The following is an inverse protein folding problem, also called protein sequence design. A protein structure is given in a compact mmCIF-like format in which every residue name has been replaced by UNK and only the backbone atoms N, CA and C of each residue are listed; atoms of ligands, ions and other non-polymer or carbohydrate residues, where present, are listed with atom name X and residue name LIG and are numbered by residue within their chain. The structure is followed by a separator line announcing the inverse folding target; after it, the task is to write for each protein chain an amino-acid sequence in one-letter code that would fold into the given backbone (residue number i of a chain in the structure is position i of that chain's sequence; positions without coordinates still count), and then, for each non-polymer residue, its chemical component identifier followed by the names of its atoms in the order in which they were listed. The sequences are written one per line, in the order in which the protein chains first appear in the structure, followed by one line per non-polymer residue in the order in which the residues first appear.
data_IF_782148360355
#
_entry.id   IF_782148360355
#
_cell.length_a   1.000
_cell.length_b   1.000
_cell.length_c   1.000
_cell.angle_alpha   90.00
_cell.angle_beta   90.00
_cell.angle_gamma   90.00
#
_symmetry.space_group_name_H-M   'P 1'
#
loop_
_entity.id
_entity.type
_entity.pdbx_description
1 polymer ?
#
# COMPACT_ATOMS: atom_id res chain seq x y z
N UNK A 1 60.33 -29.14 18.43
CA UNK A 1 59.28 -28.95 18.24
C UNK A 1 58.13 -28.81 19.32
N UNK A 2 57.62 -28.21 19.77
CA UNK A 2 56.43 -27.88 20.51
C UNK A 2 55.52 -26.97 20.02
N UNK A 3 54.59 -27.64 19.55
CA UNK A 3 53.51 -26.79 18.91
C UNK A 3 52.70 -26.53 20.34
N UNK A 4 52.41 -25.16 20.53
CA UNK A 4 51.39 -24.49 21.26
C UNK A 4 50.23 -24.40 20.74
N UNK A 5 49.05 -25.53 21.45
CA UNK A 5 47.92 -25.19 21.11
C UNK A 5 47.28 -24.35 21.88
N UNK A 6 47.29 -23.56 22.72
CA UNK A 6 46.99 -22.32 23.68
C UNK A 6 45.96 -21.18 22.69
N UNK A 7 46.50 -21.05 21.43
CA UNK A 7 45.60 -19.88 20.85
C UNK A 7 44.44 -19.77 20.35
N UNK A 8 44.03 -20.82 20.03
CA UNK A 8 42.75 -20.64 19.19
C UNK A 8 41.44 -20.80 19.99
N UNK A 9 41.39 -20.00 21.21
CA UNK A 9 39.80 -20.13 21.94
C UNK A 9 39.44 -18.55 21.17
N UNK A 10 40.46 -17.85 21.66
CA UNK A 10 39.41 -16.27 21.01
C UNK A 10 38.83 -16.32 19.28
N UNK A 11 39.90 -17.37 18.48
CA UNK A 11 39.50 -17.38 17.19
C UNK A 11 37.91 -17.48 16.66
N UNK A 12 37.98 -19.11 17.29
CA UNK A 12 36.41 -19.17 17.35
C UNK A 12 35.49 -18.72 17.52
N UNK A 13 35.51 -17.57 19.02
CA UNK A 13 34.36 -16.44 19.05
C UNK A 13 34.26 -15.43 18.05
N UNK A 14 35.75 -14.97 17.42
CA UNK A 14 34.94 -14.25 16.48
C UNK A 14 34.50 -14.30 15.33
N UNK A 15 34.89 -15.52 14.65
CA UNK A 15 34.18 -16.38 13.79
C UNK A 15 32.66 -16.08 13.80
N UNK A 16 32.67 -16.78 15.18
CA UNK A 16 31.18 -17.28 15.78
C UNK A 16 30.32 -15.77 15.31
N UNK A 17 30.97 -15.08 16.19
CA UNK A 17 30.37 -13.17 16.06
C UNK A 17 29.97 -12.82 14.87
N UNK A 18 30.73 -13.10 13.53
CA UNK A 18 30.64 -12.86 12.31
C UNK A 18 29.54 -13.69 11.83
N UNK A 19 29.50 -14.86 11.82
CA UNK A 19 28.28 -15.93 11.65
C UNK A 19 26.94 -15.15 11.91
N UNK A 20 27.00 -14.72 13.26
CA UNK A 20 26.03 -14.47 14.20
C UNK A 20 25.86 -13.00 13.40
N UNK A 21 25.98 -11.91 13.36
CA UNK A 21 26.00 -10.91 12.60
C UNK A 21 25.31 -10.91 11.63
N UNK A 22 26.08 -11.83 10.46
CA UNK A 22 25.15 -12.59 9.13
C UNK A 22 23.98 -12.45 9.45
N UNK A 23 23.45 -13.58 10.02
CA UNK A 23 22.71 -14.03 10.65
C UNK A 23 21.33 -13.01 10.94
N UNK A 24 21.79 -12.39 11.88
CA UNK A 24 20.66 -10.82 12.25
C UNK A 24 20.63 -10.14 11.23
N UNK A 25 21.36 -9.74 10.37
CA UNK A 25 20.57 -9.25 9.29
C UNK A 25 20.56 -9.79 8.12
N UNK A 26 20.43 -11.40 7.97
CA UNK A 26 19.25 -12.11 7.38
C UNK A 26 18.15 -11.28 7.92
N UNK A 27 18.24 -11.85 9.22
CA UNK A 27 16.94 -12.02 9.95
C UNK A 27 15.81 -10.83 9.81
N UNK A 28 16.53 -9.67 9.89
CA UNK A 28 16.58 -8.41 9.85
C UNK A 28 15.65 -7.86 8.34
N UNK A 29 16.49 -8.60 7.40
CA UNK A 29 15.85 -8.25 5.94
C UNK A 29 14.47 -8.91 5.65
N UNK A 30 14.78 -10.11 5.98
CA UNK A 30 13.23 -11.29 5.98
C UNK A 30 12.58 -10.80 7.00
N UNK A 31 12.74 -9.82 8.18
CA UNK A 31 11.02 -9.31 8.75
C UNK A 31 11.04 -8.32 7.82
N UNK A 32 11.36 -7.14 7.56
CA UNK A 32 11.24 -6.26 6.35
C UNK A 32 10.48 -6.52 5.39
N UNK A 33 10.62 -7.74 4.68
CA UNK A 33 10.29 -8.63 3.44
C UNK A 33 8.38 -8.68 3.77
N UNK A 34 8.73 -9.32 4.69
CA UNK A 34 7.40 -10.16 5.56
C UNK A 34 6.42 -9.45 5.72
N UNK A 35 7.38 -7.87 7.23
CA UNK A 35 5.58 -6.93 6.91
C UNK A 35 5.39 -6.26 5.77
N UNK A 36 6.31 -6.39 4.64
CA UNK A 36 5.69 -5.63 3.43
C UNK A 36 4.57 -6.23 2.53
N UNK A 37 5.02 -7.61 2.44
CA UNK A 37 4.13 -8.42 2.13
C UNK A 37 2.81 -8.23 2.50
N UNK A 38 3.03 -8.34 3.61
CA UNK A 38 1.78 -8.61 4.74
C UNK A 38 0.60 -7.18 4.57
N UNK A 39 1.83 -6.24 4.71
CA UNK A 39 0.78 -4.54 4.65
C UNK A 39 0.40 -4.68 3.61
N UNK A 40 1.21 -4.65 2.22
CA UNK A 40 0.39 -5.21 0.71
C UNK A 40 -0.94 -5.82 0.89
N UNK A 41 -1.12 -7.14 1.11
CA UNK A 41 -1.96 -8.24 0.96
C UNK A 41 -3.40 -7.09 2.28
N UNK A 42 -3.07 -6.79 2.94
CA UNK A 42 -3.91 -5.81 3.49
C UNK A 42 -4.41 -4.95 2.99
N UNK A 43 -3.66 -3.76 2.35
CA UNK A 43 -3.90 -2.96 1.37
C UNK A 43 -4.72 -3.48 0.05
N UNK A 44 -4.72 -4.78 -0.55
CA UNK A 44 -5.35 -5.05 -1.85
C UNK A 44 -6.37 -4.96 -0.98
N UNK A 45 -6.72 -6.04 0.05
CA UNK A 45 -8.27 -6.27 0.64
C UNK A 45 -9.44 -5.34 0.51
N UNK A 46 -8.67 -4.31 1.57
CA UNK A 46 -9.02 -2.90 1.46
C UNK A 46 -9.40 -2.10 0.44
N UNK A 47 -8.87 -1.61 -0.56
CA UNK A 47 -8.79 -1.51 -1.82
C UNK A 47 -9.92 -1.95 -2.14
N UNK A 48 -9.78 -3.53 -2.60
CA UNK A 48 -11.13 -3.76 -2.95
C UNK A 48 -12.46 -4.11 -2.65
N UNK A 49 -12.28 -3.89 -1.00
CA UNK A 49 -13.45 -4.21 -0.40
C UNK A 49 -14.32 -2.69 -0.74
N UNK A 50 -13.49 -1.82 -0.64
CA UNK A 50 -13.81 -0.50 -0.53
C UNK A 50 -14.20 0.08 -2.17
N UNK A 51 -14.26 -0.19 -3.43
CA UNK A 51 -14.14 -0.03 -4.44
C UNK A 51 -15.51 -0.59 -4.50
N UNK A 52 -15.81 -2.26 -3.77
CA UNK A 52 -16.97 -2.77 -4.10
C UNK A 52 -18.18 -1.72 -3.39
N UNK A 53 -17.89 -1.42 -2.38
CA UNK A 53 -18.32 -0.53 -1.61
C UNK A 53 -18.93 0.54 -2.35
N UNK A 54 -17.68 0.98 -2.82
CA UNK A 54 -18.00 2.41 -3.99
C UNK A 54 -19.41 2.50 -4.96
N UNK A 55 -18.67 0.84 -5.20
CA UNK A 55 -19.76 0.65 -6.36
C UNK A 55 -21.16 0.56 -6.34
N UNK A 56 -21.58 -0.18 -4.72
CA UNK A 56 -22.84 -0.63 -4.81
C UNK A 56 -23.81 0.76 -3.96
N UNK A 57 -23.24 1.68 -3.83
CA UNK A 57 -23.51 3.06 -3.31
C UNK A 57 -24.36 3.63 -4.71
N UNK A 58 -23.99 3.39 -5.79
CA UNK A 58 -25.02 3.90 -6.62
C UNK A 58 -26.48 3.15 -7.02
N UNK A 59 -26.33 1.98 -6.47
CA UNK A 59 -27.52 1.21 -6.44
C UNK A 59 -28.55 1.55 -5.61
N UNK A 60 -27.89 1.68 -4.25
CA UNK A 60 -28.67 2.28 -2.70
C UNK A 60 -29.09 3.57 -2.57
N UNK A 61 -28.21 4.46 -3.71
CA UNK A 61 -28.49 6.13 -3.54
C UNK A 61 -29.04 6.22 -4.71
N UNK A 62 -29.71 5.81 -5.43
CA UNK A 62 -30.88 6.61 -6.48
C UNK A 62 -30.07 6.65 -7.77
N UNK A 63 -28.84 6.01 -7.80
CA UNK A 63 -28.06 6.09 -9.46
C UNK A 63 -27.16 6.99 -9.49
N UNK A 64 -26.37 8.41 -8.61
CA UNK A 64 -25.96 9.14 -8.58
C UNK A 64 -24.56 8.64 -8.42
N UNK A 65 -24.19 8.65 -9.78
CA UNK A 65 -22.63 8.00 -10.23
C UNK A 65 -21.49 8.94 -9.70
N UNK A 66 -21.68 10.07 -9.29
CA UNK A 66 -20.46 11.05 -9.07
C UNK A 66 -20.39 11.03 -7.44
N UNK A 67 -19.22 11.45 -7.44
CA UNK A 67 -18.14 10.94 -6.02
C UNK A 67 -18.71 12.58 -5.13
N UNK A 68 -19.20 12.75 -3.98
CA UNK A 68 -19.33 13.51 -3.08
C UNK A 68 -18.42 13.65 -2.09
N UNK A 69 -17.86 15.08 -1.74
CA UNK A 69 -17.43 15.06 -0.70
C UNK A 69 -17.56 14.39 0.93
N UNK A 70 -18.76 13.97 0.64
CA UNK A 70 -19.37 13.14 2.21
C UNK A 70 -18.91 11.63 2.12
N UNK A 71 -19.20 10.93 0.95
CA UNK A 71 -18.33 9.88 0.03
C UNK A 71 -16.55 9.51 0.84
N UNK A 72 -16.09 10.48 -0.05
CA UNK A 72 -14.73 11.07 0.16
C UNK A 72 -14.37 11.05 1.66
N UNK A 73 -14.94 11.13 2.36
CA UNK A 73 -14.77 11.35 4.22
C UNK A 73 -15.12 9.68 4.69
N UNK A 74 -16.31 9.19 4.01
CA UNK A 74 -16.54 7.94 4.85
C UNK A 74 -15.83 6.93 4.13
N UNK A 75 -15.44 6.77 3.09
CA UNK A 75 -14.65 6.10 2.40
C UNK A 75 -13.29 6.21 3.38
N UNK A 76 -12.78 7.02 3.28
CA UNK A 76 -11.55 7.49 4.39
C UNK A 76 -11.22 7.00 5.80
N UNK A 77 -12.79 7.49 6.50
CA UNK A 77 -12.99 6.90 7.79
C UNK A 77 -13.08 5.20 7.89
N UNK A 78 -13.72 4.98 6.62
CA UNK A 78 -13.53 2.79 6.64
C UNK A 78 -12.56 3.04 6.28
N UNK A 79 -11.47 3.41 5.35
CA UNK A 79 -10.10 2.62 5.34
C UNK A 79 -9.21 2.19 6.90
N UNK A 80 -9.45 4.14 7.45
CA UNK A 80 -8.15 4.11 8.76
C UNK A 80 -9.37 2.96 9.83
N UNK A 81 -10.73 2.60 9.77
CA UNK A 81 -10.82 1.33 10.23
C UNK A 81 -10.65 0.26 9.86
N UNK A 82 -10.68 -0.28 8.71
CA UNK A 82 -10.11 -1.65 7.94
C UNK A 82 -8.24 -1.94 8.54
N UNK A 83 -7.68 -0.79 8.66
CA UNK A 83 -6.18 -0.62 8.28
C UNK A 83 -6.23 -0.80 10.22
N UNK A 84 -6.95 -0.21 10.89
CA UNK A 84 -6.41 0.17 11.86
C UNK A 84 -5.38 1.08 12.31
N UNK A 85 -5.53 2.50 11.10
CA UNK A 85 -4.47 3.38 11.33
C UNK A 85 -4.90 4.70 11.30
N UNK A 86 -3.85 5.80 11.70
CA UNK A 86 -4.37 6.77 11.57
C UNK A 86 -4.30 7.47 10.59
N UNK A 87 -4.59 8.86 10.19
CA UNK A 87 -4.76 9.50 8.97
C UNK A 87 -3.17 10.17 8.76
N UNK A 88 -2.38 9.82 9.62
CA UNK A 88 -0.77 10.70 9.38
C UNK A 88 -0.21 9.26 8.39
N UNK A 89 -0.41 8.12 8.43
CA UNK A 89 0.61 6.99 7.91
C UNK A 89 -0.36 6.12 6.93
N UNK A 90 -1.44 6.94 6.34
CA UNK A 90 -2.60 6.48 5.91
C UNK A 90 -3.20 7.11 3.98
N UNK A 91 -2.39 7.14 3.43
CA UNK A 91 -3.14 7.94 2.44
C UNK A 91 -4.06 7.42 1.24
N UNK A 92 -5.14 7.93 0.76
CA UNK A 92 -6.11 7.18 -0.02
C UNK A 92 -6.24 8.21 -1.27
N UNK A 93 -6.46 7.42 -2.26
CA UNK A 93 -6.94 8.59 -3.73
C UNK A 93 -7.85 7.47 -4.26
N UNK A 94 -8.95 8.23 -4.47
CA UNK A 94 -10.31 7.65 -5.10
C UNK A 94 -10.78 8.46 -6.24
N UNK A 95 -10.95 7.27 -7.51
CA UNK A 95 -10.90 8.02 -8.83
C UNK A 95 -12.54 7.43 -9.44
N UNK A 96 -13.31 7.99 -10.33
CA UNK A 96 -14.64 7.53 -10.96
C UNK A 96 -14.51 8.04 -12.08
N UNK A 97 -14.30 6.88 -13.31
CA UNK A 97 -14.54 7.39 -14.55
C UNK A 97 -16.09 6.99 -14.89
N UNK A 98 -16.63 8.02 -16.14
CA UNK A 98 -17.89 7.91 -16.37
C UNK A 98 -18.06 7.98 -17.67
N UNK A 99 -18.45 7.30 -18.80
CA UNK A 99 -18.27 7.59 -20.02
C UNK A 99 -16.80 7.62 -21.08
N UNK A 100 -15.43 7.37 -20.31
CA UNK A 100 -14.75 6.77 -20.75
C UNK A 100 -13.83 8.60 -20.56
N UNK A 101 -14.36 9.75 -20.10
CA UNK A 101 -13.66 10.78 -20.03
C UNK A 101 -14.47 11.86 -18.76
N UNK A 102 -15.25 11.37 -18.12
CA UNK A 102 -15.51 12.45 -16.74
C UNK A 102 -14.84 11.58 -15.95
N UNK A 103 -14.05 12.61 -15.39
CA UNK A 103 -12.98 11.53 -14.26
C UNK A 103 -13.57 12.49 -12.99
N UNK A 104 -14.08 11.30 -11.50
CA UNK A 104 -14.11 12.83 -10.23
C UNK A 104 -12.81 12.32 -9.35
N UNK A 105 -11.61 12.71 -9.00
CA UNK A 105 -10.74 12.48 -8.84
C UNK A 105 -11.17 13.28 -7.09
N UNK A 106 -10.30 12.26 -6.15
CA UNK A 106 -10.08 12.40 -4.73
C UNK A 106 -9.28 12.46 -4.48
N UNK A 107 -8.12 13.06 -3.95
CA UNK A 107 -6.65 12.51 -3.77
C UNK A 107 -6.81 13.29 -1.88
N UNK A 108 -6.29 12.69 -0.97
CA UNK A 108 -5.84 12.90 0.26
C UNK A 108 -4.30 13.54 -0.25
N UNK A 109 -4.54 14.56 0.93
CA UNK A 109 -3.36 15.51 1.21
C UNK A 109 -2.24 14.64 1.59
N UNK A 110 -2.12 13.78 2.80
CA UNK A 110 -0.87 12.85 2.72
C UNK A 110 -0.11 11.99 1.50
N UNK A 111 -1.14 11.69 0.75
CA UNK A 111 -1.15 10.85 -1.16
C UNK A 111 0.29 11.28 -1.62
N UNK A 112 0.06 12.48 -2.09
CA UNK A 112 1.31 13.52 -2.82
C UNK A 112 2.15 14.00 -1.90
N UNK A 113 1.85 14.22 -0.20
CA UNK A 113 3.33 13.86 0.40
C UNK A 113 3.93 13.24 0.86
N UNK A 114 3.99 11.78 0.61
CA UNK A 114 4.03 10.24 0.57
C UNK A 114 4.86 10.04 -0.48
N UNK A 115 4.87 11.09 -1.78
CA UNK A 115 5.23 10.82 -2.99
C UNK A 115 4.61 9.53 -3.53
N UNK A 116 3.45 9.44 -3.46
CA UNK A 116 2.42 7.73 -3.93
C UNK A 116 2.64 7.75 -5.09
N UNK A 117 2.81 6.98 -5.90
CA UNK A 117 2.06 6.29 -7.61
C UNK A 117 1.46 5.52 -7.53
N UNK A 118 0.04 6.11 -7.88
CA UNK A 118 -0.69 4.88 -8.71
C UNK A 118 -1.24 5.59 -10.15
N UNK A 119 -1.30 4.44 -10.83
CA UNK A 119 -1.64 4.59 -12.09
C UNK A 119 -3.19 5.02 -12.21
N UNK A 120 -3.55 6.28 -13.08
CA UNK A 120 -4.54 6.81 -13.11
C UNK A 120 -5.46 6.33 -13.94
N UNK A 121 -6.92 6.56 -13.49
CA UNK A 121 -8.24 5.77 -13.85
C UNK A 121 -8.13 5.42 -15.40
N UNK A 122 -7.55 7.26 -15.92
CA UNK A 122 -7.90 7.76 -17.36
C UNK A 122 -7.41 6.47 -18.58
N UNK A 123 -5.93 6.35 -17.78
CA UNK A 123 -5.45 4.71 -19.15
C UNK A 123 -6.36 3.80 -19.14
N UNK A 124 -7.12 3.59 -17.97
CA UNK A 124 -7.80 2.50 -17.52
C UNK A 124 -9.15 2.57 -18.56
N UNK A 125 -9.56 3.10 -18.93
CA UNK A 125 -10.86 3.43 -19.73
C UNK A 125 -11.22 2.22 -20.84
N UNK A 126 -10.27 1.40 -21.22
CA UNK A 126 -10.74 0.28 -22.00
C UNK A 126 -11.02 -1.11 -21.57
N UNK A 127 -10.89 -1.08 -19.98
CA UNK A 127 -11.70 -1.98 -19.44
C UNK A 127 -13.02 -1.53 -18.85
N UNK A 128 -13.80 -0.45 -19.24
CA UNK A 128 -14.77 -0.16 -18.91
C UNK A 128 -16.32 -1.00 -19.84
N UNK A 129 -17.17 -1.95 -19.36
CA UNK A 129 -17.42 -3.03 -20.42
C UNK A 129 -18.53 -1.99 -21.03
N UNK A 130 -19.26 -2.38 -22.43
CA UNK A 130 -20.11 -1.81 -22.79
C UNK A 130 -20.70 -2.93 -23.46
N UNK A 131 -22.16 -2.94 -22.90
CA UNK A 131 -23.53 -3.10 -22.76
C UNK A 131 -24.29 -2.58 -23.31
N UNK A 132 -25.06 -2.95 -24.69
CA UNK A 132 -26.66 -2.13 -25.76
C UNK A 132 -25.86 -0.88 -25.69
N UNK A 133 -24.94 -0.48 -26.04
CA UNK A 133 -24.15 1.12 -26.31
C UNK A 133 -23.99 1.80 -25.19
N UNK A 134 -24.25 1.42 -23.92
CA UNK A 134 -24.08 2.07 -22.87
C UNK A 134 -22.75 1.87 -22.03
N UNK A 135 -21.98 2.81 -21.82
CA UNK A 135 -20.37 2.58 -21.43
C UNK A 135 -20.47 2.76 -19.87
N UNK A 136 -20.34 1.33 -18.69
CA UNK A 136 -20.50 1.36 -17.78
C UNK A 136 -19.17 2.52 -17.35
N UNK A 137 -19.67 2.59 -15.89
CA UNK A 137 -18.66 3.75 -15.11
C UNK A 137 -17.66 2.57 -14.61
N UNK A 138 -16.11 3.06 -14.19
CA UNK A 138 -15.84 2.48 -13.54
C UNK A 138 -15.01 3.29 -12.19
N UNK A 139 -14.69 2.41 -11.46
CA UNK A 139 -14.35 3.34 -10.09
C UNK A 139 -12.43 2.67 -9.71
N UNK A 140 -11.72 3.43 -9.10
CA UNK A 140 -10.72 3.02 -8.43
C UNK A 140 -10.50 3.22 -7.12
N UNK A 141 -10.04 2.79 -6.51
CA UNK A 141 -9.83 3.08 -4.85
C UNK A 141 -7.76 2.64 -4.79
N UNK A 142 -7.33 3.67 -4.43
CA UNK A 142 -5.55 3.41 -4.37
C UNK A 142 -5.34 3.96 -3.11
N UNK A 143 -4.85 3.09 -2.09
CA UNK A 143 -3.99 3.01 -0.96
C UNK A 143 -2.63 3.41 -1.13
N UNK A 144 -2.04 4.07 0.11
CA UNK A 144 -0.90 4.33 0.21
C UNK A 144 -0.41 3.95 1.53
N UNK A 145 0.46 3.52 2.55
CA UNK A 145 1.12 3.77 3.94
C UNK A 145 2.51 3.93 3.77
N UNK A 146 2.73 4.57 4.72
CA UNK A 146 4.25 4.44 4.77
C UNK A 146 4.46 3.52 6.37
N UNK A 147 6.06 2.96 6.22
CA UNK A 147 6.34 2.38 7.55
C UNK A 147 7.67 2.70 7.16
N UNK A 148 8.05 2.13 8.73
CA UNK A 148 9.34 2.25 8.34
C UNK A 148 10.29 1.10 8.74
N UNK A 149 11.47 0.53 8.26
CA UNK A 149 12.46 -0.14 7.97
C UNK A 149 13.08 -1.02 9.05
N UNK A 150 13.04 -1.53 9.64
CA UNK A 150 13.88 -1.95 10.83
C UNK A 150 15.41 -2.55 10.38
N UNK A 151 15.64 -3.11 8.96
CA UNK A 151 16.59 -3.52 8.94
C UNK A 151 17.44 -1.96 8.06
N UNK A 152 17.16 -1.06 7.73
CA UNK A 152 17.59 0.90 7.18
C UNK A 152 17.62 0.66 8.99
N UNK A 153 16.92 0.95 9.63
CA UNK A 153 17.45 1.18 11.24
C UNK A 153 18.66 0.54 11.52
N UNK A 154 18.77 -0.58 11.87
CA UNK A 154 19.72 -1.55 12.21
C UNK A 154 20.97 -1.12 11.28
N UNK A 155 20.91 -1.02 10.06
CA UNK A 155 21.74 -0.62 9.37
C UNK A 155 22.54 1.04 9.57
N UNK A 156 21.88 1.63 10.35
CA UNK A 156 22.30 3.17 10.58
C UNK A 156 22.07 3.99 9.32
N UNK A 157 21.06 3.69 8.40
CA UNK A 157 20.72 4.81 7.42
C UNK A 157 20.05 5.78 7.86
N UNK A 158 20.77 7.19 7.64
CA UNK A 158 20.38 8.54 8.52
C UNK A 158 19.36 9.34 7.56
N UNK A 159 19.11 8.75 6.44
CA UNK A 159 18.05 9.17 5.70
C UNK A 159 16.88 8.61 6.45
N UNK A 160 15.19 9.09 6.35
CA UNK A 160 14.06 9.01 6.87
C UNK A 160 14.15 7.29 6.15
N UNK A 161 14.16 6.23 7.34
CA UNK A 161 13.97 4.61 6.82
C UNK A 161 12.69 4.09 6.47
N UNK A 162 11.85 5.02 5.85
CA UNK A 162 10.57 4.45 5.48
C UNK A 162 10.42 4.23 4.14
N UNK A 163 9.54 3.16 4.10
CA UNK A 163 9.63 3.19 2.85
C UNK A 163 7.82 3.13 2.69
N UNK A 164 7.32 3.35 1.32
CA UNK A 164 5.88 3.55 1.27
C UNK A 164 5.50 2.42 -0.05
N UNK A 165 4.72 1.58 0.36
CA UNK A 165 3.31 0.68 -0.37
C UNK A 165 2.20 1.12 -1.32
N UNK A 166 1.93 1.02 -1.95
CA UNK A 166 0.72 1.67 -2.70
C UNK A 166 0.03 -0.06 -3.29
N UNK A 167 -1.35 -0.08 -3.56
CA UNK A 167 -2.18 -0.71 -3.86
C UNK A 167 -3.54 0.04 -4.51
N UNK A 168 -3.80 -0.48 -5.48
CA UNK A 168 -4.83 0.25 -6.00
C UNK A 168 -5.76 -1.19 -6.85
N UNK A 169 -7.20 -1.09 -6.56
CA UNK A 169 -8.02 -1.72 -6.93
C UNK A 169 -8.90 -1.38 -8.37
N UNK A 170 -9.18 -1.51 -9.50
CA UNK A 170 -10.58 -1.04 -10.15
C UNK A 170 -11.74 -2.12 -10.43
N UNK A 171 -12.88 -1.90 -10.75
CA UNK A 171 -14.24 -2.43 -10.91
C UNK A 171 -14.74 -1.24 -11.25
N UNK A 172 -16.10 -1.89 -12.60
CA UNK A 172 -16.42 -1.26 -13.60
C UNK A 172 -18.19 -1.91 -12.11
N UNK A 173 -19.20 -0.84 -12.63
CA UNK A 173 -20.06 -0.43 -11.65
C UNK A 173 -20.87 -0.13 -12.77
N UNK A 174 -22.36 -0.98 -12.73
CA UNK A 174 -23.77 -0.84 -13.33
C UNK A 174 -24.48 -0.45 -13.18
#
# INVERSE_FOLDING_TARGET
MKHSIQSQQGAFAIELMIVLLIFAGIYLFMTDISHKLLVRAQLDRTSFALVNILKERTRFYGGVSSLSDSDQTDMRQLAYRMLDKDETNLAIKIEALHNKSTVDVFTSAPFEAMGCQAVDISEKGALAPIEDGTIYSLYQVSLCDQKESWFANFWGDSGTPTFTITSSSVVAGR
#
